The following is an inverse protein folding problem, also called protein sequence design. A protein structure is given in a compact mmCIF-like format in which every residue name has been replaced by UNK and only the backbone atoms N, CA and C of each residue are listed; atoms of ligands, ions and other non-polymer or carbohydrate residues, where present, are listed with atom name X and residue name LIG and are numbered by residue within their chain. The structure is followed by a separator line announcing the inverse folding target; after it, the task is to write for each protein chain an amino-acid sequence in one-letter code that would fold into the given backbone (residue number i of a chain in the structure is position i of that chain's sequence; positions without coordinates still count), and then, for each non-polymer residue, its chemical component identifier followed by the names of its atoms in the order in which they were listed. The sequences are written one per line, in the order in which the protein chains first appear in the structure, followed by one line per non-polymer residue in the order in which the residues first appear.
data_IF_020945550909
#
_entry.id   IF_020945550909
#
_cell.length_a   1.000
_cell.length_b   1.000
_cell.length_c   1.000
_cell.angle_alpha   90.00
_cell.angle_beta   90.00
_cell.angle_gamma   90.00
#
_symmetry.space_group_name_H-M   'P 1'
#
loop_
_entity.id
_entity.type
_entity.pdbx_description
1 polymer ?
#
# COMPACT_ATOMS: atom_id res chain seq x y z
N UNK A 1 -84.70 60.29 -6.68
CA UNK A 1 -85.47 59.34 -6.12
C UNK A 1 -85.17 57.84 -7.04
N UNK A 2 -85.00 57.01 -5.83
CA UNK A 2 -84.62 55.45 -6.68
C UNK A 2 -82.67 55.70 -6.80
N UNK A 3 -82.20 55.52 -5.95
CA UNK A 3 -81.93 53.70 -5.49
C UNK A 3 -81.37 52.89 -6.31
N UNK A 4 -79.91 51.95 -6.49
CA UNK A 4 -78.82 52.09 -4.68
C UNK A 4 -77.67 51.40 -5.39
N UNK A 5 -77.09 51.45 -4.27
CA UNK A 5 -75.90 50.61 -4.33
C UNK A 5 -75.58 48.87 -4.03
N UNK A 6 -74.63 48.15 -4.59
CA UNK A 6 -74.08 47.33 -4.28
C UNK A 6 -72.58 47.20 -3.59
N UNK A 7 -72.01 47.20 -2.86
CA UNK A 7 -70.54 46.65 -2.43
C UNK A 7 -69.71 45.14 -3.12
N UNK A 8 -68.51 45.28 -2.99
CA UNK A 8 -67.77 44.06 -3.84
C UNK A 8 -66.93 43.28 -2.32
N UNK A 9 -67.10 41.85 -2.58
CA UNK A 9 -66.76 41.14 -1.75
C UNK A 9 -66.09 40.28 -2.59
N UNK A 10 -65.22 39.22 -2.34
CA UNK A 10 -64.51 37.89 -2.18
C UNK A 10 -63.69 37.42 -3.33
N UNK A 11 -62.34 36.59 -3.08
CA UNK A 11 -60.45 37.09 -2.89
C UNK A 11 -60.59 35.75 -4.38
N UNK A 12 -59.42 36.05 -4.85
CA UNK A 12 -58.09 35.74 -5.64
C UNK A 12 -57.74 34.43 -5.47
N UNK A 13 -58.43 33.20 -6.08
CA UNK A 13 -57.52 31.88 -5.72
C UNK A 13 -56.82 31.52 -6.69
N UNK A 14 -55.16 31.73 -6.52
CA UNK A 14 -54.39 30.98 -7.43
C UNK A 14 -54.14 29.52 -7.31
N UNK A 15 -54.15 29.24 -8.11
CA UNK A 15 -54.16 27.64 -7.97
C UNK A 15 -52.27 27.59 -7.80
N UNK A 16 -51.86 26.60 -7.64
CA UNK A 16 -50.12 26.02 -6.89
C UNK A 16 -49.82 25.51 -8.67
N UNK A 17 -49.10 26.06 -9.12
CA UNK A 17 -48.32 25.39 -10.49
C UNK A 17 -47.97 23.75 -9.74
N UNK A 18 -48.47 22.57 -10.28
CA UNK A 18 -47.55 21.20 -9.74
C UNK A 18 -46.91 21.24 -10.90
N UNK A 19 -45.48 21.52 -10.33
CA UNK A 19 -44.16 20.97 -11.31
C UNK A 19 -44.15 19.54 -11.63
N UNK A 20 -44.53 19.19 -12.10
CA UNK A 20 -44.33 17.47 -12.23
C UNK A 20 -42.20 17.34 -12.81
N UNK A 21 -42.10 16.33 -11.22
CA UNK A 21 -40.91 16.06 -11.86
C UNK A 21 -40.38 15.38 -12.97
N UNK A 22 -39.38 16.07 -13.48
CA UNK A 22 -38.20 15.34 -14.93
C UNK A 22 -38.07 13.64 -14.54
N UNK A 23 -38.12 12.78 -14.89
CA UNK A 23 -37.39 11.69 -14.72
C UNK A 23 -36.28 11.93 -14.96
N UNK A 24 -35.51 11.95 -13.79
CA UNK A 24 -33.97 11.55 -13.70
C UNK A 24 -33.12 10.57 -14.53
N UNK A 25 -32.47 10.58 -15.60
CA UNK A 25 -31.64 9.65 -16.30
C UNK A 25 -31.00 9.16 -15.27
N UNK A 26 -31.37 7.75 -15.06
CA UNK A 26 -30.18 6.36 -14.55
C UNK A 26 -29.61 6.67 -15.26
N UNK A 27 -28.30 7.05 -15.30
CA UNK A 27 -26.47 6.98 -14.97
C UNK A 27 -25.85 5.99 -14.24
N UNK A 28 -26.58 5.42 -13.90
CA UNK A 28 -25.93 4.27 -12.79
C UNK A 28 -25.53 2.77 -13.88
N UNK A 29 -24.26 2.91 -14.40
CA UNK A 29 -23.52 1.51 -14.17
C UNK A 29 -23.36 1.51 -13.22
N UNK A 30 -23.63 0.00 -13.02
CA UNK A 30 -23.10 -0.37 -11.75
C UNK A 30 -21.69 0.02 -11.30
N UNK A 31 -20.82 -0.15 -9.96
CA UNK A 31 -19.93 0.58 -9.70
C UNK A 31 -18.65 -0.77 -10.10
N UNK A 32 -17.67 -0.23 -10.79
CA UNK A 32 -16.80 -1.23 -11.45
C UNK A 32 -16.12 -1.90 -10.29
N UNK A 33 -16.12 -3.25 -10.14
CA UNK A 33 -15.79 -3.79 -8.81
C UNK A 33 -14.00 -4.07 -9.65
N UNK A 34 -13.53 -4.01 -8.44
CA UNK A 34 -11.60 -3.87 -8.12
C UNK A 34 -11.10 -4.57 -7.20
N UNK A 35 -10.95 -5.88 -7.71
CA UNK A 35 -10.17 -6.60 -6.35
C UNK A 35 -8.59 -6.39 -5.93
N UNK A 36 -8.04 -6.81 -5.01
CA UNK A 36 -6.77 -6.07 -4.72
C UNK A 36 -6.49 -7.13 -2.93
N UNK A 37 -5.11 -7.73 -3.02
CA UNK A 37 -4.67 -8.66 -2.59
C UNK A 37 -4.07 -8.40 -1.12
N UNK A 38 -3.64 -7.16 -1.14
CA UNK A 38 -2.90 -6.29 -0.08
C UNK A 38 -2.78 -7.02 1.69
N UNK A 39 -2.22 -7.42 2.54
CA UNK A 39 -2.47 -7.71 3.97
C UNK A 39 -3.59 -6.52 4.52
N UNK A 40 -3.52 -6.81 5.82
CA UNK A 40 -4.79 -5.91 6.40
C UNK A 40 -4.25 -4.09 6.51
N UNK A 41 -2.64 -4.35 7.15
CA UNK A 41 -2.04 -2.82 7.24
C UNK A 41 -2.07 -2.12 6.11
N UNK A 42 -2.45 -2.33 5.04
CA UNK A 42 -2.38 -1.49 3.65
C UNK A 42 -4.37 -1.30 3.13
N UNK A 43 -4.95 -2.54 3.36
CA UNK A 43 -6.10 -2.63 3.04
C UNK A 43 -7.05 -1.44 3.23
N UNK A 44 -6.98 -1.01 4.27
CA UNK A 44 -7.96 0.34 4.56
C UNK A 44 -7.91 1.29 3.57
N UNK A 45 -6.54 2.05 3.54
CA UNK A 45 -5.99 2.93 2.72
C UNK A 45 -6.04 2.84 1.46
N UNK A 46 -5.97 1.44 0.37
CA UNK A 46 -6.46 0.67 -0.36
C UNK A 46 -7.75 0.90 -1.21
N UNK A 47 -8.04 0.41 0.05
CA UNK A 47 -9.92 0.38 -0.21
C UNK A 47 -10.46 1.54 0.02
N UNK A 48 -10.49 3.02 1.19
CA UNK A 48 -10.88 4.07 0.42
C UNK A 48 -10.62 4.42 -0.35
N UNK A 49 -9.09 4.32 -1.28
CA UNK A 49 -8.49 5.49 -2.60
C UNK A 49 -9.51 4.97 -3.52
N UNK A 50 -9.83 3.08 -3.25
CA UNK A 50 -10.98 2.86 -4.84
C UNK A 50 -12.02 3.48 -4.49
N UNK A 51 -12.57 3.29 -3.27
CA UNK A 51 -13.95 3.91 -2.80
C UNK A 51 -14.13 5.51 -3.13
N UNK A 52 -13.30 6.26 -3.24
CA UNK A 52 -13.01 7.86 -3.67
C UNK A 52 -13.78 7.84 -4.91
N UNK A 53 -12.84 7.10 -5.73
CA UNK A 53 -12.74 7.52 -7.53
C UNK A 53 -14.46 6.35 -7.31
N UNK A 54 -15.02 5.83 -7.24
CA UNK A 54 -16.49 5.10 -7.55
C UNK A 54 -16.10 3.97 -7.95
N UNK A 55 -15.09 2.85 -7.35
CA UNK A 55 -15.07 1.43 -7.23
C UNK A 55 -15.39 1.07 -6.64
N UNK A 56 -15.97 -0.21 -6.70
CA UNK A 56 -16.52 -1.17 -5.04
C UNK A 56 -15.11 -2.61 -4.89
N UNK A 57 -14.21 -1.80 -4.07
CA UNK A 57 -13.38 -2.46 -3.38
C UNK A 57 -13.84 -4.07 -2.90
N UNK A 58 -13.19 -4.99 -3.75
CA UNK A 58 -13.42 -6.34 -3.01
C UNK A 58 -11.47 -6.54 -2.72
N UNK A 59 -11.73 -6.42 -1.48
CA UNK A 59 -10.42 -7.12 -0.46
C UNK A 59 -10.18 -8.76 -0.49
N UNK A 60 -9.29 -8.85 -0.75
CA UNK A 60 -9.11 -10.45 -0.76
C UNK A 60 -7.00 -11.38 -0.65
N UNK A 61 -7.28 -11.21 0.67
CA UNK A 61 -5.61 -10.87 1.26
C UNK A 61 -5.07 -12.11 0.77
N UNK A 62 -4.16 -12.05 0.31
CA UNK A 62 -3.11 -13.53 0.28
C UNK A 62 -2.13 -13.48 0.80
N UNK A 63 -1.82 -12.19 1.33
CA UNK A 63 -0.56 -12.34 2.82
C UNK A 63 -0.79 -11.46 4.00
N UNK A 64 -0.54 -11.95 4.99
CA UNK A 64 -0.88 -11.81 6.26
C UNK A 64 1.05 -11.11 6.77
N UNK A 65 0.51 -10.56 7.52
CA UNK A 65 2.11 -9.42 8.61
C UNK A 65 1.81 -9.45 9.91
N UNK A 66 2.88 -10.28 10.26
CA UNK A 66 3.14 -10.73 11.84
C UNK A 66 4.54 -9.81 12.39
N UNK A 67 4.27 -8.96 13.24
CA UNK A 67 5.56 -8.68 14.05
C UNK A 67 6.37 -9.31 14.67
N UNK A 68 7.66 -9.84 14.88
CA UNK A 68 8.55 -10.51 15.74
C UNK A 68 9.21 -9.64 16.46
N UNK A 69 8.86 -8.89 17.35
CA UNK A 69 9.58 -8.06 18.25
C UNK A 69 10.92 -8.03 18.93
N UNK A 70 10.67 -9.56 19.51
CA UNK A 70 12.47 -9.74 19.90
C UNK A 70 13.34 -10.13 19.02
N UNK A 71 13.29 -10.36 17.96
CA UNK A 71 14.21 -10.32 16.80
C UNK A 71 14.57 -8.45 16.60
N UNK A 72 13.91 -8.18 16.50
CA UNK A 72 14.82 -6.53 16.16
C UNK A 72 14.81 -6.08 18.12
N UNK A 73 14.51 -6.34 18.60
CA UNK A 73 14.54 -5.80 20.55
C UNK A 73 16.24 -6.15 20.55
N UNK A 74 16.68 -7.36 20.36
CA UNK A 74 18.16 -7.97 20.15
C UNK A 74 19.01 -7.12 19.36
N UNK A 75 18.67 -6.64 18.57
CA UNK A 75 19.54 -5.17 17.60
C UNK A 75 19.48 -3.52 18.24
N UNK A 76 18.42 -3.29 18.65
CA UNK A 76 18.25 -2.22 19.09
C UNK A 76 18.31 -1.45 20.96
N UNK A 77 18.74 -2.94 21.75
CA UNK A 77 19.14 -2.75 23.25
C UNK A 77 20.70 -1.61 23.42
N UNK A 78 20.82 -0.65 23.88
CA UNK A 78 21.39 0.00 24.04
C UNK A 78 23.16 -0.71 24.85
N UNK A 79 24.21 -0.60 24.10
CA UNK A 79 24.76 0.30 23.44
C UNK A 79 24.61 -0.88 21.76
N UNK A 80 24.08 -1.28 21.46
CA UNK A 80 23.99 -2.42 19.68
C UNK A 80 23.48 -1.31 19.17
N UNK A 81 22.67 -0.76 18.50
CA UNK A 81 22.45 0.65 18.04
C UNK A 81 23.47 1.19 17.71
N UNK A 82 24.84 1.58 18.56
CA UNK A 82 25.16 2.44 18.41
C UNK A 82 26.60 2.58 17.80
N UNK A 83 26.50 0.62 17.15
CA UNK A 83 27.23 0.48 16.52
C UNK A 83 27.15 0.22 14.88
N UNK A 84 25.98 0.88 14.68
CA UNK A 84 25.34 1.17 13.24
C UNK A 84 25.82 2.53 12.99
N UNK A 85 25.82 3.24 12.05
CA UNK A 85 25.34 4.54 11.31
C UNK A 85 24.44 5.38 10.75
N UNK A 86 23.48 4.04 10.70
CA UNK A 86 21.73 4.25 9.85
C UNK A 86 20.88 2.56 10.20
N UNK A 87 19.74 3.22 9.84
CA UNK A 87 18.36 2.48 9.93
C UNK A 87 18.39 2.57 8.05
N UNK A 88 17.92 1.63 7.44
CA UNK A 88 17.16 1.76 6.75
C UNK A 88 16.08 1.20 5.92
N UNK A 89 15.18 1.45 5.94
CA UNK A 89 13.48 0.70 5.86
C UNK A 89 13.15 0.66 4.13
N UNK A 90 12.71 -0.26 4.16
CA UNK A 90 12.03 -0.61 2.94
C UNK A 90 10.94 -0.96 3.14
N UNK A 91 10.26 -0.58 4.11
CA UNK A 91 8.67 -1.05 4.40
C UNK A 91 8.17 0.03 5.30
N UNK A 92 6.52 0.42 5.85
CA UNK A 92 5.85 0.83 6.83
C UNK A 92 6.34 -0.22 7.77
N UNK A 93 6.09 -1.41 7.70
CA UNK A 93 6.00 -2.89 8.73
C UNK A 93 7.47 -2.74 9.36
N UNK A 94 8.77 -2.42 8.84
CA UNK A 94 9.82 -2.08 9.43
C UNK A 94 9.61 -1.64 10.34
N UNK A 95 9.10 0.00 9.63
CA UNK A 95 9.41 1.25 10.74
C UNK A 95 8.38 0.54 11.88
N UNK A 96 7.46 0.28 11.60
CA UNK A 96 6.25 0.23 12.91
C UNK A 96 7.18 -1.23 13.78
N UNK A 97 7.77 -2.19 13.48
CA UNK A 97 8.59 -3.03 14.04
C UNK A 97 9.44 -2.72 15.12
N UNK A 98 10.33 -1.65 14.65
CA UNK A 98 11.41 -0.66 15.39
C UNK A 98 10.57 -0.06 16.24
N UNK A 99 9.62 0.90 15.97
CA UNK A 99 8.85 1.68 16.99
C UNK A 99 8.37 0.90 18.08
N UNK A 100 7.67 -0.34 18.19
CA UNK A 100 6.85 -1.01 18.74
C UNK A 100 8.36 -1.39 19.63
N UNK A 101 9.32 -2.50 18.91
CA UNK A 101 10.59 -2.83 19.84
C UNK A 101 11.39 -1.40 21.24
N UNK A 102 10.96 -0.44 20.18
CA UNK A 102 11.55 0.84 21.24
C UNK A 102 10.67 1.25 21.98
N UNK A 103 9.40 1.27 21.85
CA UNK A 103 8.23 1.88 22.80
C UNK A 103 8.51 0.53 23.72
N UNK A 104 8.58 -0.69 23.77
CA UNK A 104 9.12 -1.72 24.57
C UNK A 104 9.90 -1.88 25.59
N UNK A 105 11.29 -1.48 25.07
CA UNK A 105 12.65 -0.70 25.48
C UNK A 105 12.43 0.36 26.68
N UNK A 106 11.29 1.46 26.44
CA UNK A 106 11.46 2.28 26.97
C UNK A 106 12.12 3.28 27.64
N UNK A 107 13.21 3.37 26.46
CA UNK A 107 14.36 4.46 26.86
C UNK A 107 15.18 4.58 25.43
N UNK A 108 15.63 5.65 25.21
CA UNK A 108 16.12 6.31 24.20
C UNK A 108 17.79 5.55 23.48
N UNK A 109 17.42 4.97 22.30
CA UNK A 109 18.12 3.67 21.27
C UNK A 109 19.48 4.63 21.57
N UNK A 110 19.42 5.71 20.92
CA UNK A 110 20.93 6.15 21.13
C UNK A 110 21.04 7.54 22.20
N UNK A 111 22.47 7.78 22.49
CA UNK A 111 22.98 8.30 23.33
C UNK A 111 22.79 10.39 22.98
N UNK A 112 22.65 11.55 23.46
CA UNK A 112 22.81 12.61 23.03
C UNK A 112 23.28 13.82 21.95
N UNK A 113 24.95 12.44 22.39
CA UNK A 113 25.88 12.61 21.91
C UNK A 113 26.53 11.61 20.58
N UNK A 114 27.62 12.13 19.91
CA UNK A 114 28.27 11.37 18.62
C UNK A 114 27.93 11.77 17.63
N UNK A 115 28.23 11.45 16.41
CA UNK A 115 28.37 11.48 15.04
C UNK A 115 26.88 11.22 14.31
N UNK A 116 26.05 12.02 13.21
CA UNK A 116 25.12 12.10 12.46
C UNK A 116 24.84 10.05 12.07
N UNK A 117 23.50 10.33 12.83
CA UNK A 117 22.72 8.96 12.37
C UNK A 117 21.67 8.94 11.25
N UNK A 118 21.82 8.25 10.10
CA UNK A 118 20.83 8.25 9.16
C UNK A 118 19.97 7.58 9.33
N UNK A 119 18.38 7.71 8.91
CA UNK A 119 17.50 7.09 9.46
C UNK A 119 16.76 7.36 7.74
N UNK A 120 16.49 5.98 7.07
CA UNK A 120 16.27 6.02 5.69
C UNK A 120 14.98 5.41 5.23
N UNK A 121 13.73 6.25 4.91
CA UNK A 121 12.27 5.45 4.28
C UNK A 121 12.20 5.45 2.54
N UNK A 122 11.23 4.78 2.46
CA UNK A 122 10.58 4.86 1.11
C UNK A 122 9.48 5.75 0.65
N UNK A 123 9.33 7.32 -0.16
CA UNK A 123 8.49 7.78 -0.37
C UNK A 123 7.24 7.87 0.74
N UNK A 124 6.28 7.64 0.71
CA UNK A 124 5.05 7.86 1.79
C UNK A 124 5.29 7.31 2.88
N UNK A 125 6.49 6.41 3.02
CA UNK A 125 6.33 5.45 4.12
C UNK A 125 7.37 6.37 5.53
N UNK A 126 8.16 7.11 4.77
CA UNK A 126 8.69 8.35 5.53
C UNK A 126 7.68 9.52 6.68
N UNK A 127 7.00 9.45 6.34
CA UNK A 127 5.44 10.19 7.42
C UNK A 127 5.70 9.23 8.74
N UNK A 128 5.54 8.21 8.47
CA UNK A 128 6.21 7.51 10.30
C UNK A 128 7.09 8.28 10.73
N UNK A 129 8.56 8.45 10.32
CA UNK A 129 9.28 8.94 10.51
C UNK A 129 9.48 10.35 11.10
N UNK A 130 8.50 10.84 12.14
CA UNK A 130 7.88 12.26 12.65
C UNK A 130 8.80 12.49 14.48
N UNK A 131 7.96 13.95 14.50
CA UNK A 131 8.99 14.05 15.55
C UNK A 131 9.03 13.31 16.83
N UNK A 132 7.53 12.71 17.25
CA UNK A 132 8.12 11.46 18.35
C UNK A 132 8.62 10.20 17.89
N UNK A 133 8.92 9.77 16.50
CA UNK A 133 9.54 8.45 16.10
C UNK A 133 11.13 8.92 16.65
N UNK A 134 11.33 10.31 16.15
CA UNK A 134 13.08 10.62 15.65
C UNK A 134 13.41 10.83 17.63
N UNK A 135 12.43 10.91 18.30
CA UNK A 135 12.62 11.53 19.96
C UNK A 135 13.07 9.95 20.77
N UNK A 136 12.71 8.96 20.02
CA UNK A 136 12.35 8.01 20.34
C UNK A 136 13.59 7.15 20.34
N UNK A 137 14.51 7.47 19.10
CA UNK A 137 15.26 6.77 18.81
C UNK A 137 16.82 7.81 19.06
N UNK A 138 16.37 8.86 19.44
CA UNK A 138 17.79 10.05 19.76
C UNK A 138 17.14 11.11 20.30
N UNK A 139 17.31 11.26 21.89
CA UNK A 139 17.08 12.39 22.47
C UNK A 139 17.50 13.87 21.96
N UNK A 140 18.39 13.95 21.33
CA UNK A 140 18.99 14.99 20.56
C UNK A 140 18.82 14.48 19.12
N UNK A 141 17.35 15.59 18.34
CA UNK A 141 16.86 14.73 17.13
C UNK A 141 18.02 15.04 15.80
N UNK A 142 18.63 16.47 16.47
CA UNK A 142 19.94 16.85 15.42
C UNK A 142 20.78 16.15 15.26
N UNK A 143 21.19 14.98 15.72
CA UNK A 143 22.31 13.92 15.22
C UNK A 143 21.25 13.39 14.22
N UNK A 144 20.05 13.10 13.93
CA UNK A 144 19.07 12.19 12.95
C UNK A 144 19.26 12.71 11.97
N UNK A 145 19.68 12.59 10.92
CA UNK A 145 19.38 12.88 9.27
C UNK A 145 18.12 12.01 8.63
N UNK A 146 17.19 12.26 8.57
CA UNK A 146 16.33 11.49 7.25
C UNK A 146 16.76 11.75 6.54
N UNK A 147 16.56 10.40 5.71
CA UNK A 147 16.78 10.48 4.01
C UNK A 147 15.31 9.32 3.09
N UNK A 148 15.42 10.43 2.28
CA UNK A 148 14.31 9.66 1.36
C UNK A 148 14.53 10.15 0.04
N UNK A 149 14.33 9.04 -0.57
CA UNK A 149 15.32 9.20 -2.34
C UNK A 149 13.90 10.07 -2.99
N UNK A 150 14.81 10.24 -3.83
CA UNK A 150 13.70 10.99 -5.08
C UNK A 150 13.14 10.24 -5.90
N UNK A 151 13.31 9.03 -6.46
CA UNK A 151 12.30 7.98 -6.49
C UNK A 151 12.58 6.65 -5.35
N UNK A 152 11.12 6.20 -4.91
CA UNK A 152 10.82 5.32 -4.00
C UNK A 152 10.74 4.09 -4.20
N UNK A 153 12.08 3.57 -4.55
CA UNK A 153 12.83 2.15 -4.68
C UNK A 153 13.85 2.39 -3.76
N UNK A 154 14.18 0.62 -3.46
CA UNK A 154 14.75 0.08 -2.95
C UNK A 154 16.53 0.80 -3.40
N UNK A 155 16.70 0.75 -4.52
CA UNK A 155 17.63 1.27 -5.39
C UNK A 155 18.05 2.79 -5.07
N UNK A 156 16.72 3.58 -5.22
CA UNK A 156 16.93 4.50 -4.73
C UNK A 156 17.63 5.41 -3.72
N UNK A 157 16.58 3.81 -2.72
CA UNK A 157 17.20 4.56 -0.94
C UNK A 157 18.64 3.89 -1.58
N UNK A 158 19.35 3.10 -1.38
CA UNK A 158 20.59 3.13 -1.48
C UNK A 158 21.72 4.37 -2.23
N UNK A 159 21.47 4.55 -3.70
CA UNK A 159 21.68 6.01 -3.84
C UNK A 159 21.63 7.13 -2.87
N UNK A 160 20.46 7.47 -2.16
CA UNK A 160 20.59 8.64 -1.62
C UNK A 160 21.13 8.54 -0.42
N UNK A 161 21.30 7.21 0.93
CA UNK A 161 22.13 6.95 1.50
C UNK A 161 24.32 6.87 0.94
N UNK A 162 24.06 7.15 -0.45
CA UNK A 162 25.42 7.47 -0.32
C UNK A 162 26.52 6.10 -0.24
N UNK A 163 27.69 7.12 0.29
CA UNK A 163 28.59 6.02 0.34
C UNK A 163 28.57 5.33 1.49
N UNK A 164 28.89 3.85 1.78
CA UNK A 164 29.10 3.32 3.40
C UNK A 164 30.67 3.85 3.92
N UNK A 165 31.50 3.39 3.59
CA UNK A 165 32.85 3.77 4.40
C UNK A 165 32.88 2.58 5.13
N UNK A 166 32.77 1.49 4.78
CA UNK A 166 32.83 0.35 5.69
C UNK A 166 31.65 0.08 6.94
N UNK A 167 31.12 1.55 6.87
CA UNK A 167 29.78 1.58 8.05
C UNK A 167 28.97 0.39 8.39
N UNK A 168 28.24 0.48 9.44
CA UNK A 168 27.30 -0.79 9.47
C UNK A 168 25.71 0.01 9.30
N UNK A 169 24.53 -0.53 8.57
CA UNK A 169 23.32 -0.45 8.44
C UNK A 169 22.60 -1.15 8.63
N UNK A 170 21.28 -1.36 9.69
CA UNK A 170 20.76 -1.85 9.99
C UNK A 170 19.48 -1.85 9.14
N UNK A 171 19.25 -3.06 8.49
CA UNK A 171 17.67 -3.34 7.83
C UNK A 171 17.02 -3.73 8.23
N UNK A 172 16.02 -3.53 8.91
CA UNK A 172 14.67 -4.00 9.37
C UNK A 172 13.74 -4.46 8.22
N UNK A 173 13.67 -5.54 7.90
CA UNK A 173 12.88 -6.46 6.47
C UNK A 173 12.53 -7.75 7.34
N UNK A 174 11.46 -8.39 6.20
CA UNK A 174 11.16 -9.18 6.04
C UNK A 174 11.34 -10.62 6.24
N UNK A 175 10.90 -11.74 7.29
CA UNK A 175 11.21 -13.11 7.17
C UNK A 175 10.10 -13.38 6.28
N UNK A 176 10.32 -13.88 5.15
CA UNK A 176 8.91 -14.69 4.16
C UNK A 176 8.92 -16.05 4.10
N UNK A 177 7.30 -15.94 4.55
CA UNK A 177 6.78 -17.52 5.45
C UNK A 177 5.83 -18.37 4.50
N UNK A 178 6.14 -19.44 3.86
CA UNK A 178 5.10 -20.28 2.79
C UNK A 178 5.00 -19.72 1.38
N UNK A 179 6.03 -19.08 1.01
CA UNK A 179 6.44 -18.15 -0.04
C UNK A 179 7.62 -18.39 -0.26
N UNK A 180 8.52 -17.61 -2.17
CA UNK A 180 9.15 -17.88 -1.81
C UNK A 180 10.20 -15.88 -1.95
N UNK A 181 11.21 -16.32 -1.45
CA UNK A 181 11.47 -14.65 -0.67
C UNK A 181 12.09 -13.47 -2.34
N UNK A 182 11.18 -12.71 -2.51
CA UNK A 182 11.23 -11.84 -3.99
C UNK A 182 12.76 -10.89 -3.67
N UNK A 183 12.82 -10.86 -4.70
CA UNK A 183 14.42 -10.41 -4.96
C UNK A 183 14.78 -8.90 -4.57
N UNK A 184 14.07 -8.19 -3.92
CA UNK A 184 13.74 -7.18 -3.80
C UNK A 184 14.55 -6.81 -2.65
N UNK A 185 14.43 -7.44 -1.62
CA UNK A 185 15.56 -7.51 -0.04
C UNK A 185 16.73 -8.15 -0.42
N UNK A 186 17.23 -9.25 -1.25
CA UNK A 186 18.47 -9.89 -1.45
C UNK A 186 18.88 -8.48 -2.53
N UNK A 187 18.48 -8.24 -3.32
CA UNK A 187 19.12 -6.61 -4.38
C UNK A 187 19.07 -5.60 -3.20
N UNK A 188 18.41 -5.32 -2.55
CA UNK A 188 18.75 -4.23 -1.64
C UNK A 188 19.89 -4.35 -0.85
N UNK A 189 20.22 -5.48 -0.26
CA UNK A 189 21.16 -6.03 0.49
C UNK A 189 22.44 -5.28 -0.50
N UNK A 190 22.94 -6.42 -1.38
CA UNK A 190 23.24 -6.36 -2.54
C UNK A 190 23.92 -5.11 -2.66
N UNK A 191 22.82 -3.60 -3.28
CA UNK A 191 23.27 -2.74 -3.88
C UNK A 191 24.11 -2.01 -2.27
N UNK A 192 23.60 -2.11 -1.18
CA UNK A 192 23.85 -1.39 -0.32
C UNK A 192 26.18 -1.94 -0.23
N UNK A 193 25.81 -3.26 -0.09
CA UNK A 193 27.27 -3.94 0.18
C UNK A 193 27.89 -3.29 -1.00
N UNK A 194 27.59 -3.12 -2.40
CA UNK A 194 27.91 -2.32 -3.56
C UNK A 194 28.39 -0.89 -3.36
N UNK A 195 28.04 -0.21 -2.59
CA UNK A 195 28.26 0.92 -1.95
C UNK A 195 29.26 1.26 -1.07
N UNK A 196 29.38 0.39 -0.59
CA UNK A 196 30.33 0.05 1.29
C UNK A 196 30.09 0.02 2.38
N UNK A 197 28.74 -0.26 2.17
CA UNK A 197 28.16 -0.13 3.23
C UNK A 197 28.13 -2.01 3.89
N UNK A 198 28.06 -1.90 5.52
CA UNK A 198 27.82 -3.34 6.07
C UNK A 198 26.18 -3.70 6.42
N UNK A 199 25.67 -4.33 5.10
CA UNK A 199 24.20 -4.07 6.31
C UNK A 199 24.43 -5.57 6.98
N UNK A 200 23.57 -5.22 7.75
CA UNK A 200 22.87 -6.57 8.61
C UNK A 200 21.29 -6.05 8.90
N UNK A 201 20.75 -7.54 7.81
CA UNK A 201 19.85 -7.88 7.73
C UNK A 201 19.46 -8.28 9.50
N UNK A 202 17.97 -7.85 9.43
CA UNK A 202 17.37 -8.07 10.70
C UNK A 202 15.94 -8.42 10.44
N UNK A 203 15.19 -9.73 10.49
CA UNK A 203 13.83 -10.28 10.25
C UNK A 203 13.03 -9.70 10.78
N UNK A 204 12.30 -8.49 11.04
CA UNK A 204 12.00 -7.31 11.99
C UNK A 204 10.50 -7.72 12.00
N UNK A 205 10.00 -8.93 11.18
CA UNK A 205 8.63 -8.62 10.80
C UNK A 205 8.35 -10.12 9.53
N UNK A 206 7.05 -10.47 10.20
CA UNK A 206 7.18 -11.77 8.78
C UNK A 206 6.07 -11.33 7.77
N UNK A 207 6.25 -11.96 6.66
CA UNK A 207 5.35 -11.47 5.91
C UNK A 207 4.95 -13.38 5.38
N UNK A 208 3.80 -13.47 6.00
CA UNK A 208 3.08 -15.09 5.49
C UNK A 208 2.45 -15.30 4.90
N UNK A 209 2.21 -16.15 3.82
CA UNK A 209 1.39 -16.88 2.77
C UNK A 209 -0.10 -16.48 3.51
N UNK A 210 -1.32 -15.96 3.25
CA UNK A 210 -2.81 -16.23 4.40
C UNK A 210 -3.14 -17.51 4.06
N UNK A 211 -2.39 -18.35 3.18
CA UNK A 211 -3.28 -20.20 3.38
C UNK A 211 -3.35 -19.99 1.89
N UNK A 212 -4.21 -22.01 1.63
CA UNK A 212 -4.43 -22.14 0.43
C UNK A 212 -5.57 -22.01 0.00
N UNK A 213 -6.39 -21.26 0.96
CA UNK A 213 -8.24 -20.90 0.24
C UNK A 213 -8.22 -19.28 0.17
N UNK A 214 -6.94 -18.54 0.27
CA UNK A 214 -7.04 -17.04 -0.09
C UNK A 214 -7.83 -16.34 -1.55
N UNK A 215 -7.83 -17.19 -2.73
CA UNK A 215 -8.09 -16.86 -2.97
C UNK A 215 -9.63 -17.06 -3.37
N UNK A 216 -10.12 -18.12 -2.42
CA UNK A 216 -11.94 -18.25 -2.46
C UNK A 216 -12.30 -17.50 -2.78
N UNK A 217 -12.63 -16.18 -2.50
CA UNK A 217 -13.32 -14.50 -2.06
C UNK A 217 -13.65 -14.54 -3.94
N UNK A 218 -12.49 -14.78 -4.24
CA UNK A 218 -11.99 -14.35 -5.87
C UNK A 218 -13.12 -15.46 -6.71
N UNK A 219 -12.56 -16.39 -6.59
CA UNK A 219 -12.77 -17.89 -7.37
C UNK A 219 -14.60 -18.20 -7.13
N UNK A 220 -15.24 -17.78 -6.27
CA UNK A 220 -16.44 -18.14 -5.79
C UNK A 220 -17.40 -16.97 -6.09
N UNK A 221 -16.80 -15.98 -6.96
CA UNK A 221 -17.47 -15.20 -7.74
C UNK A 221 -18.20 -15.81 -8.95
N UNK A 222 -19.69 -15.54 -8.95
CA UNK A 222 -20.27 -16.15 -10.29
C UNK A 222 -19.52 -15.99 -11.70
N UNK A 223 -19.92 -16.54 -12.94
CA UNK A 223 -19.52 -15.68 -13.74
C UNK A 223 -20.31 -14.43 -14.45
N UNK A 224 -21.65 -14.23 -13.95
CA UNK A 224 -21.82 -13.07 -14.20
C UNK A 224 -21.48 -12.09 -13.03
N UNK A 225 -21.03 -12.08 -11.89
CA UNK A 225 -20.59 -11.39 -11.52
C UNK A 225 -19.18 -10.54 -12.43
N UNK A 226 -19.06 -9.66 -12.74
CA UNK A 226 -18.23 -9.04 -13.20
C UNK A 226 -17.03 -8.85 -12.08
N UNK A 227 -15.74 -8.53 -12.64
CA UNK A 227 -14.68 -8.37 -12.50
C UNK A 227 -13.96 -7.65 -13.29
N UNK A 228 -13.55 -5.90 -12.46
CA UNK A 228 -13.33 -5.17 -13.56
C UNK A 228 -11.55 -5.10 -13.70
N UNK A 229 -11.25 -5.16 -12.53
CA UNK A 229 -9.75 -5.24 -12.42
C UNK A 229 -8.93 -5.87 -10.85
N UNK A 230 -8.16 -6.41 -10.82
CA UNK A 230 -7.05 -6.92 -9.72
C UNK A 230 -5.82 -5.67 -9.80
N UNK A 231 -5.64 -5.35 -8.24
CA UNK A 231 -4.53 -4.62 -8.33
C UNK A 231 -3.43 -5.18 -7.41
N UNK A 232 -2.25 -5.39 -7.60
CA UNK A 232 -1.42 -6.05 -6.86
C UNK A 232 -0.31 -5.23 -6.10
N UNK A 233 0.02 -5.12 -4.97
CA UNK A 233 1.07 -4.24 -4.78
C UNK A 233 2.40 -4.23 -4.31
N UNK A 234 2.50 -5.87 -4.20
CA UNK A 234 3.82 -6.74 -4.04
C UNK A 234 3.86 -8.02 -4.78
N UNK A 235 5.19 -8.44 -5.14
CA UNK A 235 5.28 -9.71 -5.84
C UNK A 235 4.82 -10.64 -5.02
N UNK A 236 5.08 -10.72 -3.79
CA UNK A 236 4.18 -11.97 -2.80
C UNK A 236 2.84 -11.91 -2.82
N UNK A 237 2.42 -10.66 -3.15
CA UNK A 237 0.79 -10.96 -3.45
C UNK A 237 0.48 -11.66 -4.38
N UNK A 238 1.05 -11.22 -5.71
CA UNK A 238 0.92 -12.34 -6.56
C UNK A 238 0.89 -13.67 -6.38
N UNK A 239 2.50 -14.08 -6.13
CA UNK A 239 2.73 -15.38 -5.64
C UNK A 239 1.92 -16.23 -4.93
N UNK A 240 1.18 -15.73 -4.07
CA UNK A 240 0.38 -15.47 -3.18
C UNK A 240 -1.21 -16.20 -3.91
N UNK A 241 -1.32 -15.36 -4.53
CA UNK A 241 -2.75 -15.86 -5.43
C UNK A 241 -2.64 -16.71 -6.05
N UNK A 242 -1.73 -16.89 -6.91
CA UNK A 242 -1.41 -17.90 -7.50
C UNK A 242 -1.05 -19.41 -7.18
N UNK A 243 -0.24 -19.09 -6.18
CA UNK A 243 -0.70 -20.65 -4.84
C UNK A 243 -1.82 -20.99 -4.73
N UNK A 244 -2.86 -20.30 -4.08
CA UNK A 244 -4.53 -20.26 -4.01
C UNK A 244 -5.01 -21.18 -4.93
N UNK A 245 -4.84 -20.19 -6.24
CA UNK A 245 -5.55 -20.89 -7.42
C UNK A 245 -5.29 -22.40 -7.81
N UNK A 246 -3.75 -22.59 -7.49
CA UNK A 246 -3.41 -24.06 -7.89
C UNK A 246 -3.96 -24.95 -6.79
N UNK A 247 -3.75 -24.65 -5.24
CA UNK A 247 -4.40 -25.22 -4.38
C UNK A 247 -5.97 -25.85 -4.63
N UNK A 248 -6.49 -24.44 -5.51
CA UNK A 248 -8.34 -24.54 -5.62
C UNK A 248 -8.19 -25.53 -7.06
N UNK A 249 -7.15 -26.12 -7.50
CA UNK A 249 -7.41 -26.66 -8.88
C UNK A 249 -7.61 -25.69 -10.03
N UNK A 250 -7.32 -24.55 -9.97
CA UNK A 250 -7.48 -23.61 -10.85
C UNK A 250 -6.07 -23.16 -11.60
N UNK A 251 -5.99 -22.60 -13.05
CA UNK A 251 -4.87 -21.83 -12.70
C UNK A 251 -4.93 -20.34 -13.72
N UNK A 252 -4.55 -19.39 -13.58
CA UNK A 252 -4.36 -17.90 -13.85
C UNK A 252 -5.15 -17.70 -15.10
N UNK A 253 -4.92 -18.44 -16.00
CA UNK A 253 -5.83 -18.25 -17.50
C UNK A 253 -6.97 -18.70 -17.35
N UNK A 254 -7.39 -19.76 -16.67
CA UNK A 254 -8.95 -19.74 -15.97
C UNK A 254 -9.50 -18.04 -15.46
N UNK A 255 -8.92 -17.44 -14.92
CA UNK A 255 -9.06 -16.19 -14.07
C UNK A 255 -9.51 -15.21 -15.35
N UNK A 256 -8.27 -15.07 -16.01
CA UNK A 256 -8.55 -14.58 -17.57
C UNK A 256 -9.22 -14.83 -18.18
N UNK A 257 -9.60 -16.32 -18.62
CA UNK A 257 -10.89 -16.44 -19.26
C UNK A 257 -11.98 -16.42 -19.40
N UNK A 258 -12.64 -16.13 -17.86
CA UNK A 258 -13.36 -16.09 -16.80
C UNK A 258 -14.31 -14.28 -17.29
N UNK A 259 -12.56 -13.78 -16.86
CA UNK A 259 -12.83 -12.04 -17.15
C UNK A 259 -12.03 -11.48 -18.34
N UNK A 260 -12.27 -11.74 -19.23
CA UNK A 260 -11.11 -11.11 -20.50
C UNK A 260 -11.21 -10.00 -20.30
N UNK A 261 -11.69 -8.91 -19.82
CA UNK A 261 -11.75 -7.57 -19.93
C UNK A 261 -11.32 -7.08 -18.54
N UNK A 262 -11.06 -8.18 -17.21
CA UNK A 262 -10.15 -7.72 -16.53
C UNK A 262 -8.49 -7.57 -16.70
N UNK A 263 -8.68 -6.21 -15.89
CA UNK A 263 -7.36 -5.12 -16.17
C UNK A 263 -6.67 -5.63 -14.59
N UNK A 264 -5.11 -6.23 -15.14
CA UNK A 264 -3.81 -6.47 -14.42
C UNK A 264 -3.69 -5.46 -13.98
N UNK A 265 -3.55 -4.83 -12.62
CA UNK A 265 -2.68 -3.68 -12.38
C UNK A 265 -1.66 -3.86 -11.46
N UNK A 266 -0.18 -3.31 -11.37
CA UNK A 266 0.45 -3.49 -10.55
C UNK A 266 1.43 -1.97 -10.04
N UNK A 267 1.06 -1.44 -8.91
CA UNK A 267 1.41 -0.81 -7.97
C UNK A 267 2.49 0.58 -8.52
N UNK A 268 3.66 -0.95 -9.15
CA UNK A 268 4.83 -0.11 -9.49
C UNK A 268 5.50 -0.89 -10.18
N UNK A 269 6.84 -0.95 -11.41
CA UNK A 269 7.37 -1.55 -12.02
C UNK A 269 8.23 -2.76 -11.12
N UNK A 270 8.35 -2.59 -10.14
CA UNK A 270 9.17 -3.37 -8.94
C UNK A 270 7.98 -4.51 -9.11
N UNK A 271 7.20 -4.45 -8.93
CA UNK A 271 5.61 -5.68 -8.83
C UNK A 271 5.31 -5.87 -10.37
N UNK A 272 5.64 -5.08 -11.17
CA UNK A 272 4.95 -5.42 -12.68
C UNK A 272 5.95 -6.28 -12.94
N UNK A 273 7.49 -6.34 -13.37
CA UNK A 273 8.26 -7.36 -13.25
C UNK A 273 8.33 -8.60 -12.45
N UNK A 274 7.87 -8.66 -11.30
CA UNK A 274 7.46 -9.40 -10.51
C UNK A 274 6.58 -10.45 -10.55
N UNK A 275 5.15 -9.82 -11.22
CA UNK A 275 3.74 -10.54 -11.72
C UNK A 275 4.39 -11.19 -12.76
N UNK A 276 5.30 -10.68 -14.13
CA UNK A 276 5.37 -11.43 -15.07
C UNK A 276 6.35 -12.63 -15.10
N UNK A 277 7.16 -12.59 -14.22
CA UNK A 277 8.36 -13.41 -13.72
C UNK A 277 7.12 -15.14 -13.14
N UNK A 278 6.24 -14.47 -12.62
CA UNK A 278 5.37 -15.40 -12.29
C UNK A 278 4.60 -15.71 -13.25
N UNK A 279 4.53 -15.69 -14.66
CA UNK A 279 3.75 -15.44 -15.46
C UNK A 279 2.22 -14.72 -15.83
N UNK A 280 1.94 -13.88 -14.94
CA UNK A 280 1.01 -12.67 -14.98
C UNK A 280 1.61 -11.38 -15.71
N UNK A 281 0.57 -11.73 -16.98
CA UNK A 281 0.65 -10.36 -18.07
C UNK A 281 0.03 -9.32 -16.80
N UNK A 282 0.83 -8.24 -16.85
CA UNK A 282 0.55 -7.05 -16.51
C UNK A 282 -0.28 -5.80 -17.34
N UNK A 283 -1.27 -5.44 -17.16
CA UNK A 283 -1.85 -4.14 -18.11
C UNK A 283 -1.37 -3.21 -17.66
N UNK A 284 -1.50 -2.79 -16.59
CA UNK A 284 -1.55 -1.25 -16.62
C UNK A 284 -0.38 -1.39 -15.45
N UNK A 285 0.77 -0.41 -15.12
CA UNK A 285 1.69 -0.26 -14.56
C UNK A 285 1.26 1.45 -13.74
N UNK A 286 1.58 1.36 -12.65
CA UNK A 286 1.60 2.65 -11.94
C UNK A 286 2.75 3.69 -12.83
N UNK A 287 2.77 4.78 -12.65
CA UNK A 287 3.67 5.85 -13.08
C UNK A 287 4.16 6.45 -11.87
N UNK A 288 3.37 6.13 -11.12
CA UNK A 288 3.10 7.47 -9.45
C UNK A 288 3.38 6.16 -8.14
N UNK A 289 4.54 5.31 -7.92
CA UNK A 289 4.38 4.34 -7.22
C UNK A 289 5.33 4.91 -5.45
N UNK A 290 4.93 6.00 -5.16
CA UNK A 290 5.28 6.98 -3.84
C UNK A 290 4.12 6.28 -3.22
N UNK A 291 2.88 6.14 -3.89
CA UNK A 291 1.73 6.01 -2.72
C UNK A 291 0.52 5.71 -3.50
N UNK A 292 -0.37 4.71 -3.28
CA UNK A 292 -1.31 3.81 -3.32
C UNK A 292 -2.03 4.83 -4.23
N UNK A 293 -2.52 6.09 -4.27
CA UNK A 293 -2.83 7.03 -5.24
C UNK A 293 -2.43 7.08 -6.54
N UNK A 294 -1.38 6.75 -6.93
CA UNK A 294 -0.98 6.55 -8.56
C UNK A 294 -1.65 5.03 -9.28
N UNK A 295 -2.19 4.07 -8.87
CA UNK A 295 -1.94 3.21 -9.12
C UNK A 295 -3.63 3.25 -9.40
N UNK A 296 -4.54 3.85 -8.42
CA UNK A 296 -5.93 4.25 -8.27
C UNK A 296 -6.25 5.33 -9.09
N UNK A 297 -5.48 6.19 -9.39
CA UNK A 297 -5.54 7.18 -10.73
C UNK A 297 -5.34 6.39 -11.99
N UNK A 298 -4.71 5.69 -11.86
CA UNK A 298 -3.79 5.21 -13.12
C UNK A 298 -5.36 3.95 -13.72
N UNK A 299 -6.58 3.96 -12.89
CA UNK A 299 -7.00 2.60 -13.27
C UNK A 299 -8.18 3.70 -13.80
N UNK A 300 -8.73 5.02 -12.47
CA UNK A 300 -9.69 5.60 -13.37
C UNK A 300 -9.62 6.51 -14.31
N UNK A 301 -8.04 6.58 -14.72
CA UNK A 301 -8.11 7.49 -16.24
C UNK A 301 -8.41 6.47 -17.55
N UNK A 302 -7.91 5.15 -16.99
CA UNK A 302 -8.17 4.30 -18.02
C UNK A 302 -9.57 3.99 -18.68
N UNK A 303 -10.48 3.65 -17.33
CA UNK A 303 -11.85 3.89 -17.63
C UNK A 303 -12.62 5.09 -18.47
N UNK A 304 -12.33 6.23 -17.85
CA UNK A 304 -12.62 7.49 -18.46
C UNK A 304 -11.82 7.31 -19.56
N UNK A 305 -10.48 7.05 -20.20
CA UNK A 305 -10.35 7.45 -21.73
C UNK A 305 -10.96 6.05 -22.70
N UNK A 306 -12.45 5.51 -22.16
CA UNK A 306 -12.55 4.83 -22.99
C UNK A 306 -14.35 4.80 -22.84
N UNK A 307 -15.03 5.70 -22.02
CA UNK A 307 -16.29 6.05 -21.94
C UNK A 307 -16.27 7.35 -22.98
#
# INVERSE_FOLDING_TARGET
MSTGAAHPNGPFHISPLTSSPSPAIPTHSSPRTVAFTTPQNYAGSLSHLLSLKGFEPLWCPTLTVQPTPLAIKSHLLPPILHSFSAVAFTSRSGITALLDAATEIGEPLLPSHGDTFLIAALGKDSELLDHEFLTTICPNTSRIRVVVPEIATPTGLVEALGVGNHRRVLCPVPRVVGLNEPPVVPNFLRDLEAKGWVPVRVDAYETRWAGPDCARKLVERGKDEKLDAIVFTSTGEVEGLLKSLEHLGLEWDMMKKRWPEMVVAAHGPVTAAGAERLGVKVDLVSPKFDSFNGVVDSLHWRWQSLD
#
